data_IF_869756849236
#
_entry.id   IF_869756849236
#
_cell.length_a   1.000
_cell.length_b   1.000
_cell.length_c   1.000
_cell.angle_alpha   90.00
_cell.angle_beta   90.00
_cell.angle_gamma   90.00
#
_symmetry.space_group_name_H-M   'P 1'
#
loop_
_entity.id
_entity.type
_entity.pdbx_description
1 polymer ?
#
# COMPACT_ATOMS: atom_id res chain seq x y z
N UNK A 1 6.00 15.38 -16.00
CA UNK A 1 5.03 16.98 -16.54
C UNK A 1 4.46 17.27 -15.77
N UNK A 2 2.58 16.05 -15.34
CA UNK A 2 1.79 16.38 -15.54
C UNK A 2 1.78 17.07 -13.50
N UNK A 3 2.37 16.70 -12.97
CA UNK A 3 2.75 17.08 -11.34
C UNK A 3 2.91 18.69 -10.89
N UNK A 4 3.61 18.94 -12.01
CA UNK A 4 4.31 19.95 -11.88
C UNK A 4 3.51 21.18 -12.33
N UNK A 5 2.75 21.03 -13.45
CA UNK A 5 1.52 21.86 -13.55
C UNK A 5 0.73 22.40 -12.52
N UNK A 6 -0.17 21.94 -11.35
CA UNK A 6 -0.28 22.27 -9.98
C UNK A 6 0.90 23.22 -9.28
N UNK A 7 1.86 23.12 -9.76
CA UNK A 7 2.76 23.75 -8.82
C UNK A 7 2.95 25.13 -9.68
N UNK A 8 3.44 25.16 -11.03
CA UNK A 8 3.03 25.73 -11.82
C UNK A 8 2.25 27.17 -11.65
N UNK A 9 1.12 26.69 -11.78
CA UNK A 9 0.22 27.45 -11.25
C UNK A 9 0.14 28.20 -10.07
N UNK A 10 -0.13 27.67 -9.61
CA UNK A 10 0.18 28.43 -7.88
C UNK A 10 1.44 29.09 -7.71
N UNK A 11 2.82 28.60 -8.06
CA UNK A 11 3.81 29.84 -7.89
C UNK A 11 3.53 30.97 -8.86
N UNK A 12 2.71 30.93 -10.30
CA UNK A 12 2.53 32.15 -11.01
C UNK A 12 1.07 32.95 -10.22
N UNK A 13 0.64 32.57 -9.44
CA UNK A 13 -0.42 33.19 -8.32
C UNK A 13 0.37 34.27 -7.27
N UNK A 14 2.09 33.42 -7.00
CA UNK A 14 2.74 34.54 -6.38
C UNK A 14 2.49 33.70 -4.54
N UNK A 15 2.15 32.42 -4.94
CA UNK A 15 1.94 31.40 -4.01
C UNK A 15 4.08 30.84 -3.52
N UNK A 16 4.27 31.20 -2.63
CA UNK A 16 5.84 30.69 -2.21
C UNK A 16 5.88 29.53 -2.06
N UNK A 17 7.05 28.75 -2.31
CA UNK A 17 6.86 27.17 -2.70
C UNK A 17 7.15 26.22 -1.32
N UNK A 18 6.94 26.80 -0.23
CA UNK A 18 6.89 26.10 0.85
C UNK A 18 5.38 26.01 1.41
N UNK A 19 4.47 27.28 1.10
CA UNK A 19 2.97 27.21 0.93
C UNK A 19 2.80 25.81 -0.32
N UNK A 20 2.89 25.78 -1.31
CA UNK A 20 3.11 25.14 -2.54
C UNK A 20 3.12 23.46 -1.87
N UNK A 21 4.48 23.63 -1.34
CA UNK A 21 4.79 22.11 -0.82
C UNK A 21 3.32 21.67 0.33
N UNK A 22 3.14 22.34 1.29
CA UNK A 22 2.21 22.51 2.34
C UNK A 22 0.66 21.85 1.90
N UNK A 23 0.36 22.62 0.85
CA UNK A 23 -0.96 22.80 0.46
C UNK A 23 -0.90 21.15 -0.52
N UNK A 24 0.13 20.83 -1.57
CA UNK A 24 -0.10 19.25 -1.41
C UNK A 24 -0.08 18.64 -1.08
N UNK A 25 0.85 18.80 -0.29
CA UNK A 25 1.12 17.46 0.96
C UNK A 25 -0.49 17.27 1.59
N UNK A 26 -1.17 18.27 1.97
CA UNK A 26 -1.90 18.44 2.98
C UNK A 26 -2.93 17.51 2.24
N UNK A 27 -3.09 18.22 0.86
CA UNK A 27 -4.12 17.49 -0.39
C UNK A 27 -3.90 15.82 -0.24
N UNK A 28 -2.73 15.29 -0.79
CA UNK A 28 -2.30 14.12 -0.71
C UNK A 28 -2.91 13.21 0.19
N UNK A 29 -2.43 13.84 1.48
CA UNK A 29 -3.02 13.39 2.67
C UNK A 29 -4.58 12.89 2.69
N UNK A 30 -4.73 13.97 2.36
CA UNK A 30 -6.64 14.04 2.47
C UNK A 30 -6.98 12.77 1.37
N UNK A 31 -6.66 13.48 0.26
CA UNK A 31 -6.68 12.21 -0.52
C UNK A 31 -6.35 10.75 -0.34
N UNK A 32 -5.45 10.41 0.71
CA UNK A 32 -5.12 8.97 0.81
C UNK A 32 -6.34 8.50 1.69
N UNK A 33 -6.74 9.46 3.00
CA UNK A 33 -7.61 9.54 3.87
C UNK A 33 -9.29 8.55 3.20
N UNK A 34 -9.62 9.85 1.99
CA UNK A 34 -10.55 9.57 1.35
C UNK A 34 -10.80 8.70 0.55
N UNK A 35 -9.71 8.52 -0.21
CA UNK A 35 -9.21 6.96 -1.13
C UNK A 35 -9.88 5.64 -0.46
N UNK A 36 -8.92 5.59 0.70
CA UNK A 36 -9.22 4.15 1.75
C UNK A 36 -10.66 4.23 2.15
N UNK A 37 -10.69 5.50 2.48
CA UNK A 37 -12.67 5.21 3.30
C UNK A 37 -13.48 4.83 1.85
N UNK A 38 -13.45 5.06 0.67
CA UNK A 38 -14.01 4.95 -0.22
C UNK A 38 -13.94 3.38 -0.90
N UNK A 39 -12.54 2.86 -0.79
CA UNK A 39 -12.51 1.64 -1.02
C UNK A 39 -13.05 0.84 0.10
N UNK A 40 -13.13 0.69 1.49
CA UNK A 40 -13.70 0.14 2.72
C UNK A 40 -14.87 0.37 2.08
N UNK A 41 -15.76 1.29 2.23
CA UNK A 41 -17.21 1.31 2.09
C UNK A 41 -17.40 0.25 0.75
N UNK A 42 -16.94 0.27 -0.46
CA UNK A 42 -16.90 -0.18 -1.66
C UNK A 42 -16.98 -1.66 -1.40
N UNK A 43 -16.09 -2.55 -0.61
CA UNK A 43 -15.73 -3.65 -0.61
C UNK A 43 -16.40 -4.27 0.77
N UNK A 44 -16.79 -3.93 1.58
CA UNK A 44 -17.62 -4.00 2.62
C UNK A 44 -19.15 -4.25 2.98
N UNK A 45 -19.50 -3.44 2.18
CA UNK A 45 -21.38 -2.31 2.10
C UNK A 45 -21.73 -3.32 3.55
N UNK A 46 -21.14 -3.12 4.65
CA UNK A 46 -21.98 -3.32 6.00
C UNK A 46 -22.66 -2.09 6.71
N UNK A 47 -23.59 -1.99 7.86
CA UNK A 47 -24.37 -1.68 8.15
C UNK A 47 -22.93 -0.06 9.27
N UNK A 48 -22.10 -1.11 9.91
CA UNK A 48 -20.88 -0.31 10.47
C UNK A 48 -20.17 -0.08 9.73
N UNK A 49 -19.78 -0.12 8.35
CA UNK A 49 -18.47 0.59 7.66
C UNK A 49 -18.32 1.36 7.11
N UNK A 50 -19.17 2.74 7.63
CA UNK A 50 -18.70 3.80 7.48
C UNK A 50 -17.51 4.50 8.84
N UNK A 51 -17.86 4.10 10.17
CA UNK A 51 -17.19 3.74 11.26
C UNK A 51 -16.10 3.91 10.87
N UNK A 52 -16.19 1.94 10.30
CA UNK A 52 -14.79 0.71 10.29
C UNK A 52 -14.33 2.15 9.19
N UNK A 53 -14.63 2.29 8.22
CA UNK A 53 -13.65 2.98 7.01
C UNK A 53 -12.70 4.16 7.74
N UNK A 54 -13.34 5.15 8.23
CA UNK A 54 -13.60 6.05 8.90
C UNK A 54 -11.90 5.78 9.69
N UNK A 55 -11.99 4.96 10.55
CA UNK A 55 -10.60 4.55 11.21
C UNK A 55 -9.93 3.71 11.07
N UNK A 56 -10.14 3.05 9.88
CA UNK A 56 -9.09 2.29 8.91
C UNK A 56 -8.50 3.64 7.93
N UNK A 57 -8.81 4.52 7.88
CA UNK A 57 -8.90 5.45 7.44
C UNK A 57 -8.03 6.72 7.68
N UNK A 58 -7.72 6.85 8.92
CA UNK A 58 -7.08 7.55 10.31
C UNK A 58 -6.00 6.54 10.02
N UNK A 59 -5.55 5.57 10.06
CA UNK A 59 -4.83 4.66 11.07
C UNK A 59 -3.90 4.82 9.53
N UNK A 60 -4.68 4.65 8.30
CA UNK A 60 -3.92 4.84 7.12
C UNK A 60 -3.45 6.30 6.61
N UNK A 61 -3.16 7.06 7.05
CA UNK A 61 -3.31 8.32 6.79
C UNK A 61 -1.73 8.51 8.17
N UNK A 62 -2.07 7.92 9.46
CA UNK A 62 -1.15 8.77 10.57
C UNK A 62 -0.74 7.56 11.16
N UNK A 63 -0.36 6.26 10.33
CA UNK A 63 0.61 5.47 11.32
C UNK A 63 1.62 5.83 11.24
N UNK A 64 3.20 5.06 12.06
CA UNK A 64 4.10 5.91 12.17
C UNK A 64 4.46 5.09 11.26
N UNK A 65 4.96 4.40 10.71
CA UNK A 65 5.36 4.01 9.06
C UNK A 65 5.43 4.88 8.01
N UNK A 66 3.99 5.84 7.77
CA UNK A 66 3.37 6.36 7.03
C UNK A 66 4.60 7.68 7.67
N UNK A 67 4.49 8.13 8.93
CA UNK A 67 5.49 9.65 8.68
C UNK A 67 6.41 9.00 8.79
N UNK A 68 7.32 7.95 8.99
CA UNK A 68 9.01 7.71 8.90
C UNK A 68 9.13 7.90 7.46
N UNK A 69 8.57 7.14 6.02
CA UNK A 69 8.86 7.00 5.14
C UNK A 69 8.07 7.76 4.23
N UNK A 70 6.70 8.33 4.22
CA UNK A 70 6.16 8.62 3.13
C UNK A 70 6.20 10.15 3.10
N UNK A 71 6.20 10.28 4.42
CA UNK A 71 6.17 11.87 4.31
C UNK A 71 7.37 13.01 3.88
N UNK A 72 8.33 12.54 3.84
CA UNK A 72 9.40 13.07 3.61
C UNK A 72 9.43 12.88 1.67
N UNK A 73 9.17 11.51 1.74
CA UNK A 73 9.16 11.28 0.04
C UNK A 73 7.54 11.74 -0.54
N UNK A 74 7.37 12.91 -1.00
CA UNK A 74 6.44 13.33 -1.88
C UNK A 74 6.15 12.96 -3.38
N UNK A 75 7.15 12.38 -3.79
CA UNK A 75 6.49 11.64 -4.84
C UNK A 75 6.05 10.03 -4.34
N UNK A 76 6.48 9.12 -3.72
CA UNK A 76 5.36 8.29 -3.10
C UNK A 76 4.63 8.63 -2.50
N UNK A 77 4.15 9.68 -1.77
CA UNK A 77 2.88 9.66 -1.51
C UNK A 77 1.55 10.43 -2.40
N UNK A 78 1.83 10.13 -3.71
CA UNK A 78 1.45 10.51 -4.98
C UNK A 78 0.60 8.83 -4.75
N UNK A 79 1.35 7.55 -5.36
CA UNK A 79 0.97 6.82 -5.43
C UNK A 79 0.49 6.01 -3.77
N UNK A 80 0.51 6.23 -3.03
CA UNK A 80 0.37 5.87 -1.57
C UNK A 80 -1.48 6.87 -1.46
N UNK A 81 -1.40 7.91 -2.01
CA UNK A 81 -3.01 8.43 -2.08
C UNK A 81 -3.55 7.92 -2.99
N UNK A 82 -3.64 7.70 -3.89
CA UNK A 82 -3.96 7.23 -5.21
C UNK A 82 -4.63 5.38 -5.29
N UNK A 83 -3.62 4.65 -4.61
CA UNK A 83 -4.06 3.01 -4.29
C UNK A 83 -5.13 2.96 -3.38
N UNK A 84 -5.59 2.75 -2.61
CA UNK A 84 -7.18 2.62 -2.36
C UNK A 84 -8.11 2.94 -3.55
N UNK A 85 -8.33 4.21 -4.29
CA UNK A 85 -8.94 4.60 -4.97
C UNK A 85 -8.78 3.94 -6.74
N UNK A 86 -7.32 3.66 -7.12
CA UNK A 86 -6.70 3.18 -7.82
C UNK A 86 -7.50 1.21 -7.84
N UNK A 87 -7.35 0.88 -7.13
CA UNK A 87 -7.39 -0.64 -6.92
C UNK A 87 -9.37 -0.80 -6.76
N UNK A 88 -10.14 0.53 -6.07
CA UNK A 88 -11.45 0.55 -6.21
C UNK A 88 -12.18 0.54 -7.72
N UNK A 89 -11.21 0.92 -8.38
CA UNK A 89 -12.20 1.21 -9.86
C UNK A 89 -11.15 0.15 -10.88
N UNK A 90 -10.06 -0.36 -10.35
CA UNK A 90 -9.99 -1.81 -11.35
C UNK A 90 -10.83 -2.90 -10.71
N UNK A 91 -11.38 -3.01 -9.67
CA UNK A 91 -12.45 -3.63 -9.28
C UNK A 91 -13.78 -3.38 -9.97
N UNK A 92 -14.23 -2.40 -10.21
CA UNK A 92 -15.45 -1.86 -10.80
C UNK A 92 -15.04 -2.41 -12.37
N UNK A 93 -14.03 -1.59 -13.03
CA UNK A 93 -13.85 -2.22 -14.23
C UNK A 93 -13.91 -3.58 -14.61
N UNK A 94 -13.06 -4.46 -13.64
CA UNK A 94 -13.01 -5.70 -13.46
C UNK A 94 -14.73 -6.54 -13.32
N UNK A 95 -15.42 -6.25 -12.56
CA UNK A 95 -16.15 -6.66 -12.52
C UNK A 95 -17.61 -6.11 -13.50
N UNK A 96 -17.36 -4.97 -13.67
CA UNK A 96 -18.46 -4.40 -14.77
C UNK A 96 -17.95 -3.44 -15.56
N UNK A 97 -17.60 -3.42 -16.23
CA UNK A 97 -16.71 -2.82 -17.57
C UNK A 97 -17.65 -1.47 -17.63
N UNK A 98 -17.43 -0.52 -17.53
CA UNK A 98 -18.16 0.79 -18.02
C UNK A 98 -17.17 2.10 -18.51
N UNK A 99 -17.60 3.04 -19.31
CA UNK A 99 -16.68 3.82 -19.77
C UNK A 99 -16.34 4.97 -18.53
N UNK A 100 -17.57 5.25 -17.64
CA UNK A 100 -17.33 6.34 -16.42
C UNK A 100 -15.69 5.53 -15.51
N UNK A 101 -16.05 4.47 -15.43
CA UNK A 101 -15.13 3.98 -14.32
C UNK A 101 -13.87 3.66 -15.07
N UNK A 102 -13.72 3.50 -15.98
CA UNK A 102 -12.47 3.35 -17.20
C UNK A 102 -11.55 4.53 -17.38
N UNK A 103 -12.49 5.71 -17.51
CA UNK A 103 -11.91 7.07 -17.39
C UNK A 103 -11.30 7.46 -16.54
N UNK A 104 -12.17 6.89 -15.18
CA UNK A 104 -11.82 7.26 -13.44
C UNK A 104 -10.62 6.66 -13.61
N UNK A 105 -10.39 4.97 -13.91
CA UNK A 105 -9.29 4.49 -13.32
C UNK A 105 -8.29 5.32 -13.95
N UNK A 106 -8.30 5.40 -15.16
CA UNK A 106 -6.83 5.94 -16.29
C UNK A 106 -6.51 7.55 -15.67
N UNK A 107 -7.83 8.49 -15.42
CA UNK A 107 -7.13 9.53 -14.71
C UNK A 107 -6.52 9.54 -13.39
N UNK A 108 -6.84 8.25 -12.51
CA UNK A 108 -6.17 8.41 -11.13
C UNK A 108 -4.95 7.49 -10.76
N UNK A 109 -4.73 6.72 -12.30
CA UNK A 109 -3.69 6.34 -12.82
C UNK A 109 -2.17 7.41 -12.61
N UNK A 110 -3.13 8.52 -13.93
CA UNK A 110 -2.27 9.76 -14.29
C UNK A 110 -1.88 10.16 -13.24
N UNK A 111 -2.99 10.68 -12.28
CA UNK A 111 -2.56 11.30 -10.92
C UNK A 111 -1.38 10.67 -10.09
N UNK A 112 -1.38 9.49 -10.23
CA UNK A 112 -0.53 8.85 -9.46
C UNK A 112 0.84 8.68 -9.96
N UNK A 113 1.05 9.41 -10.94
CA UNK A 113 1.92 9.03 -11.91
C UNK A 113 3.25 9.38 -11.48
N UNK A 114 3.50 10.51 -10.56
CA UNK A 114 4.71 11.23 -10.42
C UNK A 114 5.52 9.96 -9.20
N UNK A 115 5.03 8.97 -8.52
CA UNK A 115 5.29 7.82 -7.95
C UNK A 115 6.18 6.87 -8.63
N UNK A 116 5.89 6.88 -9.60
CA UNK A 116 6.50 5.52 -10.90
C UNK A 116 7.63 6.31 -11.36
N UNK A 117 8.42 7.72 -11.44
CA UNK A 117 9.58 7.65 -11.06
C UNK A 117 10.44 6.40 -10.53
N UNK A 118 9.88 5.90 -9.60
CA UNK A 118 10.78 4.49 -9.43
C UNK A 118 9.46 3.24 -10.25
N UNK A 119 9.93 3.04 -10.91
CA UNK A 119 8.98 2.20 -11.38
C UNK A 119 8.70 0.63 -10.96
N UNK A 120 9.69 0.12 -9.82
CA UNK A 120 9.08 -0.97 -8.66
C UNK A 120 8.06 -0.45 -8.29
N UNK A 121 7.79 0.41 -7.65
CA UNK A 121 6.88 0.82 -6.98
C UNK A 121 5.38 0.86 -7.93
N UNK A 122 5.73 1.40 -9.11
CA UNK A 122 4.53 1.13 -10.07
C UNK A 122 4.78 -0.54 -10.22
N UNK A 123 5.42 -1.68 -10.76
CA UNK A 123 5.22 -3.19 -10.49
C UNK A 123 4.91 -3.53 -9.40
N UNK A 124 4.99 -2.76 -8.06
CA UNK A 124 4.46 -3.26 -7.15
C UNK A 124 2.52 -3.15 -6.59
N UNK A 125 2.27 -2.10 -7.37
CA UNK A 125 1.03 -1.37 -7.45
C UNK A 125 0.36 -2.54 -8.81
N UNK A 126 0.89 -2.76 -10.02
CA UNK A 126 0.55 -3.97 -10.90
C UNK A 126 0.20 -5.23 -10.11
N UNK A 127 0.90 -5.60 -9.24
CA UNK A 127 1.57 -7.05 -8.89
C UNK A 127 0.30 -7.16 -7.21
N UNK A 128 0.01 -6.27 -6.75
CA UNK A 128 -1.29 -6.01 -5.85
C UNK A 128 -2.48 -6.28 -6.68
N UNK A 129 -2.81 -5.42 -7.95
CA UNK A 129 -4.03 -5.43 -8.11
C UNK A 129 -3.95 -6.82 -8.98
N UNK A 130 -3.33 -7.05 -10.00
CA UNK A 130 -3.43 -8.42 -10.36
C UNK A 130 -3.53 -9.94 -9.36
N UNK A 131 -3.27 -9.37 -8.75
CA UNK A 131 -3.01 -10.72 -7.16
C UNK A 131 -4.73 -10.46 -6.73
N UNK A 132 -5.30 -9.79 -6.43
CA UNK A 132 -6.89 -8.86 -5.87
C UNK A 132 -7.51 -9.97 -6.76
N UNK A 133 -7.22 -9.27 -8.58
CA UNK A 133 -8.26 -9.75 -8.93
C UNK A 133 -8.11 -11.21 -9.75
N UNK A 134 -6.85 -12.34 -9.60
CA UNK A 134 -6.65 -13.04 -9.46
C UNK A 134 -7.78 -14.15 -8.66
N UNK A 135 -7.54 -13.49 -7.16
CA UNK A 135 -8.29 -14.23 -6.12
C UNK A 135 -10.00 -14.24 -6.13
N UNK A 136 -10.09 -12.76 -7.05
CA UNK A 136 -11.56 -12.62 -6.73
C UNK A 136 -12.21 -12.96 -8.26
N UNK A 137 -11.36 -13.74 -8.56
CA UNK A 137 -11.68 -14.45 -10.09
C UNK A 137 -12.18 -15.73 -9.90
N UNK A 138 -10.87 -16.42 -9.32
CA UNK A 138 -11.05 -18.05 -8.41
C UNK A 138 -12.69 -18.22 -7.55
N UNK A 139 -13.01 -17.05 -6.48
CA UNK A 139 -13.78 -17.03 -5.68
C UNK A 139 -15.46 -16.93 -6.65
N UNK A 140 -15.28 -16.35 -7.45
CA UNK A 140 -16.57 -16.37 -8.43
C UNK A 140 -16.78 -17.11 -9.46
N UNK A 141 -15.73 -18.44 -9.98
CA UNK A 141 -15.90 -19.01 -10.91
C UNK A 141 -16.97 -20.11 -10.32
N UNK A 142 -17.94 -20.05 -10.43
CA UNK A 142 -18.94 -21.45 -10.36
C UNK A 142 -20.27 -21.43 -11.36
N UNK A 143 -20.77 -22.54 -12.50
CA UNK A 143 -21.26 -23.11 -12.61
C UNK A 143 -21.57 -22.59 -14.41
N UNK A 144 -22.74 -22.83 -15.13
CA UNK A 144 -22.89 -22.77 -16.45
C UNK A 144 -22.63 -21.50 -17.38
N UNK A 145 -21.98 -21.36 -17.70
CA UNK A 145 -21.72 -19.71 -18.38
C UNK A 145 -20.46 -19.18 -18.63
N UNK A 146 -19.36 -19.89 -18.21
CA UNK A 146 -17.98 -19.86 -17.93
C UNK A 146 -17.36 -19.52 -18.94
N UNK A 147 -17.38 -19.59 -20.14
CA UNK A 147 -16.85 -19.23 -21.22
C UNK A 147 -17.35 -17.38 -21.30
N UNK A 148 -18.38 -17.14 -21.38
CA UNK A 148 -19.26 -16.30 -21.68
C UNK A 148 -18.30 -15.10 -20.49
N UNK A 149 -18.69 -15.70 -19.36
CA UNK A 149 -17.93 -15.23 -18.02
C UNK A 149 -16.03 -14.67 -18.14
N UNK A 150 -16.15 -15.59 -18.53
CA UNK A 150 -14.14 -15.59 -18.66
C UNK A 150 -13.62 -14.58 -19.89
N UNK A 151 -14.62 -14.63 -21.21
CA UNK A 151 -14.11 -13.32 -21.98
C UNK A 151 -14.53 -11.96 -21.61
N UNK A 152 -15.15 -11.73 -20.68
CA UNK A 152 -16.19 -10.59 -20.00
C UNK A 152 -14.78 -10.17 -19.32
N UNK A 153 -14.30 -11.16 -18.33
CA UNK A 153 -13.11 -11.02 -17.26
C UNK A 153 -11.64 -10.40 -18.04
N UNK A 154 -11.77 -11.31 -19.21
CA UNK A 154 -10.44 -11.09 -20.12
C UNK A 154 -10.22 -9.50 -20.81
N UNK A 155 -11.33 -9.42 -21.03
CA UNK A 155 -12.02 -8.12 -21.64
C UNK A 155 -11.61 -6.72 -20.64
N UNK A 156 -11.69 -6.85 -19.35
CA UNK A 156 -11.77 -6.18 -18.32
C UNK A 156 -10.32 -6.16 -18.43
N UNK A 157 -9.97 -7.04 -18.09
CA UNK A 157 -8.16 -6.93 -17.83
C UNK A 157 -7.43 -6.37 -18.63
N UNK A 158 -7.61 -6.42 -19.76
CA UNK A 158 -7.56 -5.63 -21.27
C UNK A 158 -7.28 -4.43 -20.95
N UNK A 159 -8.58 -4.08 -20.39
CA UNK A 159 -8.74 -2.66 -20.38
C UNK A 159 -8.46 -2.07 -19.27
N UNK A 160 -7.94 -2.78 -18.26
CA UNK A 160 -7.04 -2.06 -16.76
C UNK A 160 -5.39 -2.29 -17.93
N UNK A 161 -4.90 -3.07 -18.51
CA UNK A 161 -3.93 -3.21 -18.66
C UNK A 161 -3.48 -1.75 -19.32
N UNK A 162 -4.73 -1.52 -20.27
CA UNK A 162 -4.93 -0.48 -21.25
C UNK A 162 -4.37 0.90 -20.69
N UNK A 163 -5.42 0.98 -19.71
CA UNK A 163 -5.49 1.75 -18.69
C UNK A 163 -4.09 2.42 -18.11
N UNK A 164 -3.81 1.31 -17.36
CA UNK A 164 -1.96 1.26 -17.10
C UNK A 164 -0.65 1.67 -18.03
N UNK A 165 -1.15 1.33 -19.21
CA UNK A 165 -0.13 1.66 -20.72
C UNK A 165 -0.49 3.13 -20.72
N UNK A 166 -1.57 3.74 -21.06
CA UNK A 166 -1.87 5.30 -21.45
C UNK A 166 -1.17 5.96 -20.05
N UNK A 167 -1.40 5.60 -18.76
CA UNK A 167 -1.17 6.44 -17.88
C UNK A 167 0.67 6.70 -17.60
N UNK A 168 0.71 5.54 -17.84
CA UNK A 168 2.46 5.35 -17.50
C UNK A 168 3.20 5.15 -18.70
N UNK A 169 3.02 4.96 -19.54
CA UNK A 169 3.71 4.92 -21.06
C UNK A 169 4.97 6.05 -20.88
N UNK A 170 4.42 7.46 -20.62
CA UNK A 170 6.12 8.09 -20.14
C UNK A 170 6.78 8.14 -19.16
N UNK A 171 6.90 7.00 -18.55
CA UNK A 171 7.51 6.37 -17.04
C UNK A 171 8.27 5.35 -17.92
N UNK A 172 7.51 4.25 -18.62
CA UNK A 172 7.21 3.08 -18.64
C UNK A 172 8.17 3.11 -20.81
N UNK A 173 8.00 3.53 -21.29
CA UNK A 173 8.82 3.83 -22.22
C UNK A 173 10.64 4.35 -22.61
N UNK A 174 10.22 5.36 -21.68
CA UNK A 174 12.37 5.41 -22.25
C UNK A 174 12.92 4.77 -20.74
N UNK A 175 11.97 4.06 -19.52
CA UNK A 175 12.57 2.87 -18.60
C UNK A 175 13.15 1.51 -19.99
N UNK A 176 12.32 1.37 -20.92
CA UNK A 176 12.54 -0.18 -21.46
C UNK A 176 13.20 0.54 -22.39
N UNK A 177 13.44 1.61 -22.77
CA UNK A 177 14.68 1.67 -24.02
C UNK A 177 16.13 1.99 -23.62
N UNK A 178 16.19 2.17 -22.16
CA UNK A 178 17.36 2.50 -21.31
C UNK A 178 17.73 1.10 -20.59
N UNK A 179 16.59 0.06 -20.46
CA UNK A 179 17.31 -1.26 -19.65
C UNK A 179 17.95 -1.82 -19.67
N UNK A 180 18.95 -2.08 -20.94
CA UNK A 180 20.24 -2.79 -21.89
C UNK A 180 21.19 -2.02 -20.65
N UNK A 181 21.55 -0.49 -20.80
CA UNK A 181 22.33 0.72 -20.19
C UNK A 181 22.42 0.73 -18.88
N UNK A 182 21.16 -0.05 -18.09
CA UNK A 182 20.90 -0.41 -16.58
C UNK A 182 21.06 -1.65 -15.85
N UNK A 183 21.11 -2.44 -16.80
CA UNK A 183 21.50 -4.15 -16.60
C UNK A 183 23.22 -3.64 -16.52
N UNK A 184 23.50 -3.25 -17.46
CA UNK A 184 24.73 -3.41 -17.85
C UNK A 184 25.42 -2.62 -16.46
N UNK A 185 25.06 -1.48 -16.10
CA UNK A 185 25.59 -0.61 -15.06
C UNK A 185 25.09 -1.13 -13.62
N UNK A 186 24.34 -2.06 -13.67
CA UNK A 186 24.08 -2.82 -12.30
C UNK A 186 24.78 -4.05 -12.26
N UNK A 187 25.29 -4.79 -13.19
CA UNK A 187 26.13 -5.70 -13.04
C UNK A 187 27.64 -5.14 -12.83
N UNK A 188 27.46 -3.96 -13.10
CA UNK A 188 29.23 -3.86 -12.86
C UNK A 188 29.66 -3.10 -11.92
N UNK A 189 28.24 -2.83 -10.85
CA UNK A 189 27.95 -2.36 -9.87
C UNK A 189 28.55 -3.09 -8.61
N UNK A 190 29.52 -2.60 -7.53
CA UNK A 190 30.12 -3.34 -6.10
C UNK A 190 28.70 -4.43 -5.73
N UNK A 191 29.40 -5.66 -5.33
CA UNK A 191 28.35 -6.06 -4.64
C UNK A 191 27.27 -5.53 -3.79
N UNK A 192 26.43 -5.31 -3.66
CA UNK A 192 25.55 -4.82 -2.70
C UNK A 192 25.45 -5.69 -1.50
N UNK A 193 25.88 -4.82 -0.72
CA UNK A 193 26.45 -5.35 0.59
C UNK A 193 25.33 -5.79 1.38
N UNK A 194 24.79 -6.98 1.79
CA UNK A 194 23.90 -7.78 2.47
C UNK A 194 23.64 -6.94 3.82
N UNK A 195 24.59 -6.09 4.35
CA UNK A 195 24.40 -5.42 5.72
C UNK A 195 23.58 -4.42 5.52
N UNK A 196 24.09 -3.51 4.37
CA UNK A 196 23.26 -2.21 4.14
C UNK A 196 21.44 -2.72 4.52
N UNK A 197 21.28 -3.92 3.31
CA UNK A 197 19.56 -4.48 3.10
C UNK A 197 19.00 -4.68 4.58
N UNK A 198 20.24 -5.59 5.61
CA UNK A 198 19.53 -5.42 6.53
C UNK A 198 19.51 -4.18 7.68
N UNK A 199 20.15 -3.11 7.17
CA UNK A 199 20.37 -1.82 7.90
C UNK A 199 18.53 -1.30 7.11
N UNK A 200 18.23 -1.27 6.31
CA UNK A 200 16.70 -0.77 5.60
C UNK A 200 15.78 -2.09 5.32
N UNK A 201 16.41 -3.29 6.29
CA UNK A 201 15.09 -3.91 6.82
C UNK A 201 14.59 -3.70 8.32
N UNK A 202 13.77 -4.14 9.20
CA UNK A 202 13.44 -4.40 10.22
C UNK A 202 13.98 -4.71 11.39
N UNK A 203 14.67 -3.98 12.00
CA UNK A 203 15.94 -4.07 13.02
C UNK A 203 15.33 -5.19 14.06
N UNK A 204 14.01 -5.29 14.30
CA UNK A 204 13.85 -5.91 15.10
C UNK A 204 12.15 -6.67 14.41
N UNK A 205 11.87 -7.96 14.70
CA UNK A 205 10.85 -8.26 13.94
C UNK A 205 9.43 -7.67 14.68
N UNK A 206 9.54 -7.91 16.36
CA UNK A 206 8.58 -7.59 17.30
C UNK A 206 7.94 -5.81 17.02
N UNK A 207 9.06 -4.99 16.45
CA UNK A 207 8.75 -3.52 16.14
C UNK A 207 8.34 -3.30 14.69
N UNK A 208 8.43 -4.37 13.82
CA UNK A 208 7.92 -4.45 12.62
C UNK A 208 6.02 -4.37 12.75
N UNK A 209 5.82 -5.05 14.06
CA UNK A 209 4.28 -5.20 14.26
C UNK A 209 3.91 -3.88 14.92
N UNK A 210 5.08 -3.03 15.45
CA UNK A 210 4.38 -1.57 15.79
C UNK A 210 4.33 -0.76 15.02
N UNK A 211 4.87 -1.10 13.75
CA UNK A 211 5.86 0.23 12.72
C UNK A 211 6.33 0.98 12.94
N UNK A 212 7.76 0.22 13.44
CA UNK A 212 8.89 1.24 14.23
C UNK A 212 10.29 0.46 14.06
N UNK A 213 10.31 -0.44 12.79
CA UNK A 213 11.31 -1.42 12.23
C UNK A 213 12.27 -0.83 11.62
N UNK A 214 11.88 0.47 11.27
CA UNK A 214 12.79 1.42 10.30
C UNK A 214 14.49 1.61 11.01
N UNK A 215 15.41 1.29 10.84
CA UNK A 215 16.80 1.76 11.66
C UNK A 215 16.99 2.99 12.06
N UNK A 216 16.34 4.31 11.03
CA UNK A 216 16.42 5.55 11.83
C UNK A 216 16.21 5.54 12.52
N UNK A 217 14.75 5.12 13.23
CA UNK A 217 13.60 5.45 14.35
C UNK A 217 14.09 5.65 15.78
N UNK A 218 15.41 4.78 16.14
CA UNK A 218 15.85 4.53 17.58
C UNK A 218 17.50 5.07 16.73
N UNK A 219 17.60 5.21 16.00
CA UNK A 219 18.81 5.98 15.50
C UNK A 219 19.32 7.46 16.16
N UNK A 220 21.16 7.48 16.31
CA UNK A 220 21.03 8.97 16.27
C UNK A 220 22.35 9.21 15.89
N UNK A 221 22.83 10.92 15.60
CA UNK A 221 23.73 10.74 14.71
C UNK A 221 24.81 12.18 15.85
N UNK A 222 25.95 11.49 15.98
CA UNK A 222 26.50 13.03 17.21
C UNK A 222 26.03 12.95 18.46
N UNK A 223 24.91 11.49 18.89
CA UNK A 223 24.42 12.41 20.08
C UNK A 223 22.81 12.37 19.92
N UNK A 224 22.69 13.25 18.88
CA UNK A 224 21.58 13.57 18.26
C UNK A 224 20.09 12.67 17.76
N UNK A 225 19.00 12.26 18.13
CA UNK A 225 18.12 11.04 17.76
C UNK A 225 17.53 11.73 16.41
N UNK A 226 17.34 10.72 15.36
CA UNK A 226 17.15 11.26 14.20
C UNK A 226 15.27 11.81 14.34
N UNK A 227 14.88 10.92 15.40
CA UNK A 227 13.53 11.19 15.67
C UNK A 227 13.53 11.55 17.50
N UNK A 228 13.19 12.83 17.77
CA UNK A 228 13.13 13.31 19.06
C UNK A 228 11.81 13.03 19.81
N UNK A 229 11.18 12.31 19.12
CA UNK A 229 9.81 11.84 20.05
C UNK A 229 10.32 10.26 20.36
N UNK A 230 11.27 9.71 19.49
CA UNK A 230 10.97 7.81 19.38
C UNK A 230 11.71 7.79 20.83
N UNK A 231 12.30 8.70 21.97
CA UNK A 231 12.08 7.61 23.28
C UNK A 231 10.68 7.35 24.54
N UNK A 232 9.66 8.04 23.74
CA UNK A 232 8.12 7.89 24.22
C UNK A 232 7.68 6.91 23.92
N UNK A 233 8.48 6.29 22.77
CA UNK A 233 7.86 4.79 22.25
C UNK A 233 8.54 3.22 23.16
N UNK A 234 9.14 3.85 24.17
CA UNK A 234 9.88 2.88 24.82
C UNK A 234 9.01 2.57 25.68
N UNK A 235 8.23 3.74 26.44
CA UNK A 235 7.50 3.60 27.42
C UNK A 235 6.31 2.27 27.69
N UNK A 236 6.17 1.68 28.59
CA UNK A 236 5.43 0.58 28.40
C UNK A 236 3.61 1.07 27.89
N UNK A 237 2.99 1.61 27.93
CA UNK A 237 2.34 2.30 27.54
C UNK A 237 1.99 2.02 26.31
N UNK A 238 2.94 3.07 25.41
CA UNK A 238 3.23 2.81 23.90
C UNK A 238 3.40 1.39 23.09
N UNK A 239 4.03 0.55 23.97
CA UNK A 239 4.52 -0.83 23.75
C UNK A 239 3.09 -1.41 23.82
N UNK A 240 2.38 -0.92 24.83
CA UNK A 240 0.80 -1.73 24.31
C UNK A 240 0.23 -1.42 23.40
N UNK A 241 0.19 0.03 23.57
CA UNK A 241 -0.86 0.26 22.00
C UNK A 241 -0.15 0.18 20.97
N UNK A 242 0.99 0.04 20.72
CA UNK A 242 2.05 -0.61 19.26
C UNK A 242 1.37 -1.98 18.84
N UNK A 243 0.92 -2.74 19.92
CA UNK A 243 1.50 -4.29 19.78
C UNK A 243 -0.38 -4.53 19.67
N UNK A 244 -1.46 -3.49 20.50
CA UNK A 244 -3.12 -3.57 20.82
C UNK A 244 -3.35 -3.37 19.13
N UNK A 245 -2.90 -2.46 18.28
CA UNK A 245 -3.11 -2.34 17.03
C UNK A 245 -2.74 -3.59 16.13
N UNK A 246 -2.03 -4.62 16.18
CA UNK A 246 -1.64 -4.94 15.80
C UNK A 246 -2.68 -6.15 16.04
N UNK A 247 -2.58 -6.53 17.30
CA UNK A 247 -3.81 -7.93 17.81
C UNK A 247 -5.25 -7.54 17.48
N UNK A 248 -5.51 -6.07 17.32
CA UNK A 248 -6.73 -5.46 16.89
C UNK A 248 -6.85 -5.96 15.07
N UNK A 249 -5.88 -5.45 14.26
CA UNK A 249 -5.92 -6.19 12.81
C UNK A 249 -5.88 -7.53 12.97
N UNK A 250 -5.03 -8.33 13.08
CA UNK A 250 -5.17 -9.62 13.37
C UNK A 250 -6.86 -10.35 13.70
N UNK A 251 -7.23 -9.45 14.74
CA UNK A 251 -8.65 -10.27 15.09
C UNK A 251 -9.71 -10.17 13.85
N UNK A 252 -9.07 -9.74 13.07
CA UNK A 252 -9.93 -9.57 11.74
C UNK A 252 -10.24 -10.86 11.17
N UNK A 253 -9.40 -12.38 11.76
CA UNK A 253 -9.49 -13.59 11.33
C UNK A 253 -10.55 -14.64 11.97
N UNK A 254 -11.14 -13.92 13.18
CA UNK A 254 -11.72 -14.13 13.79
C UNK A 254 -13.39 -14.13 13.85
N UNK A 255 -13.55 -12.77 13.08
CA UNK A 255 -14.64 -11.99 12.16
C UNK A 255 -14.91 -12.55 11.04
N UNK A 256 -15.99 -12.36 11.28
CA UNK A 256 -16.79 -12.48 10.03
C UNK A 256 -16.79 -13.30 8.81
N UNK A 257 -17.10 -14.57 8.40
CA UNK A 257 -17.38 -15.53 6.99
C UNK A 257 -17.30 -14.90 6.13
N UNK A 258 -18.74 -13.96 6.68
CA UNK A 258 -19.05 -13.52 4.96
C UNK A 258 -18.27 -12.38 4.36
N UNK A 259 -16.68 -11.73 4.62
CA UNK A 259 -15.67 -10.91 4.21
C UNK A 259 -14.70 -12.11 3.91
N UNK A 260 -14.88 -12.95 4.43
CA UNK A 260 -13.58 -14.54 4.06
C UNK A 260 -12.66 -14.07 2.56
N UNK A 261 -13.51 -13.61 1.78
CA UNK A 261 -12.11 -13.59 0.52
C UNK A 261 -11.49 -12.21 0.66
N UNK A 262 -11.92 -11.04 1.74
CA UNK A 262 -11.33 -10.48 1.68
C UNK A 262 -10.19 -10.67 2.90
N UNK A 263 -10.64 -10.63 3.36
CA UNK A 263 -9.98 -11.49 4.58
C UNK A 263 -8.30 -12.22 4.02
N UNK A 264 -8.86 -13.19 3.69
CA UNK A 264 -7.84 -14.25 2.56
C UNK A 264 -7.16 -13.25 2.65
N UNK A 265 -7.23 -12.55 1.21
CA UNK A 265 -6.47 -11.37 0.08
C UNK A 265 -5.58 -10.53 0.69
N UNK A 266 -6.19 -9.93 1.86
CA UNK A 266 -5.60 -8.83 2.52
C UNK A 266 -4.12 -9.22 3.79
N UNK A 267 -4.82 -10.41 4.20
CA UNK A 267 -4.06 -11.06 5.19
C UNK A 267 -2.91 -12.08 4.87
N UNK A 268 -3.10 -12.63 3.47
CA UNK A 268 -1.73 -13.11 2.71
C UNK A 268 -0.88 -11.64 2.60
N UNK A 269 -1.34 -10.86 1.67
CA UNK A 269 -0.88 -9.88 1.60
C UNK A 269 0.18 -9.28 3.23
N UNK A 270 -0.59 -9.21 3.90
CA UNK A 270 -0.19 -8.07 5.01
C UNK A 270 1.21 -9.11 5.60
N UNK A 271 0.76 -10.84 5.53
CA UNK A 271 1.57 -11.62 6.32
C UNK A 271 2.95 -11.44 5.08
N UNK A 272 2.80 -11.85 3.92
CA UNK A 272 4.13 -12.21 2.94
C UNK A 272 4.46 -10.48 3.21
N UNK A 273 3.76 -9.15 2.55
CA UNK A 273 4.75 -7.96 2.72
C UNK A 273 5.22 -7.69 3.93
N UNK A 274 4.97 -8.28 5.43
CA UNK A 274 5.61 -8.16 6.69
C UNK A 274 6.77 -9.12 6.34
N UNK A 275 6.84 -10.45 6.02
CA UNK A 275 7.72 -11.07 5.70
C UNK A 275 9.21 -10.51 4.84
N UNK A 276 8.70 -9.63 3.67
CA UNK A 276 9.29 -10.07 2.92
C UNK A 276 10.40 -8.73 3.12
N UNK A 277 9.33 -7.64 3.70
CA UNK A 277 10.39 -6.33 4.39
C UNK A 277 11.65 -6.98 5.60
N UNK A 278 11.55 -7.76 5.96
CA UNK A 278 12.26 -8.28 7.37
C UNK A 278 13.29 -8.78 6.15
N UNK A 279 13.52 -8.52 5.13
CA UNK A 279 14.51 -8.91 4.29
C UNK A 279 15.51 -9.97 4.87
N UNK A 280 16.70 -9.83 4.77
CA UNK A 280 18.00 -10.95 5.01
C UNK A 280 17.65 -11.80 6.25
N UNK A 281 16.94 -11.39 7.49
CA UNK A 281 16.73 -11.50 8.34
C UNK A 281 15.37 -12.51 8.92
N UNK A 282 15.77 -13.42 9.77
CA UNK A 282 14.63 -14.76 10.39
C UNK A 282 13.57 -14.33 10.74
N UNK A 283 12.24 -14.90 10.11
CA UNK A 283 12.11 -16.12 9.35
C UNK A 283 12.28 -16.45 7.90
N UNK A 284 12.42 -15.95 7.17
CA UNK A 284 12.40 -16.26 5.82
C UNK A 284 13.77 -15.40 5.27
N UNK A 285 14.54 -15.10 6.24
CA UNK A 285 15.75 -14.76 5.43
C UNK A 285 16.93 -15.02 4.42
N UNK A 286 16.68 -16.87 4.72
CA UNK A 286 17.46 -17.60 3.95
C UNK A 286 16.97 -17.16 2.56
N UNK A 287 15.68 -17.44 2.10
CA UNK A 287 14.82 -17.16 1.40
C UNK A 287 15.21 -16.22 0.54
N UNK A 288 15.20 -14.58 1.03
CA UNK A 288 15.21 -13.30 0.45
C UNK A 288 16.89 -13.43 0.14
N UNK A 289 17.78 -13.96 1.24
CA UNK A 289 19.02 -13.98 0.89
C UNK A 289 19.77 -14.97 -0.67
N UNK A 290 18.75 -15.79 -0.86
CA UNK A 290 18.79 -16.58 -1.90
C UNK A 290 18.33 -16.10 -3.72
N UNK A 291 17.24 -15.46 -3.09
CA UNK A 291 16.78 -14.46 -3.92
C UNK A 291 17.57 -13.64 -4.44
N UNK A 292 17.82 -12.44 -3.39
CA UNK A 292 18.90 -11.70 -3.75
C UNK A 292 20.14 -11.41 -4.91
N UNK A 293 20.99 -12.71 -4.10
CA UNK A 293 22.34 -13.32 -4.36
C UNK A 293 22.17 -13.83 -6.20
N UNK A 294 21.14 -14.61 -6.43
CA UNK A 294 20.79 -15.70 -7.68
C UNK A 294 20.11 -14.93 -8.69
N UNK A 295 19.23 -13.91 -8.36
CA UNK A 295 18.70 -13.15 -9.52
C UNK A 295 18.58 -12.02 -9.65
N UNK A 296 19.39 -11.08 -10.56
CA UNK A 296 19.74 -9.81 -10.93
C UNK A 296 18.09 -9.17 -10.19
N UNK A 297 17.36 -9.28 -10.90
CA UNK A 297 15.88 -8.54 -10.70
C UNK A 297 15.56 -8.23 -9.05
N UNK A 298 15.76 -9.01 -8.27
CA UNK A 298 15.73 -9.36 -7.05
C UNK A 298 16.48 -7.94 -6.11
N UNK A 299 17.57 -7.84 -6.82
CA UNK A 299 18.63 -6.59 -6.49
C UNK A 299 17.72 -5.37 -6.29
N UNK A 300 16.70 -5.03 -7.16
CA UNK A 300 16.24 -3.66 -7.01
C UNK A 300 15.24 -3.93 -5.17
N UNK A 301 15.16 -5.21 -5.16
CA UNK A 301 14.33 -4.81 -3.19
C UNK A 301 15.34 -4.68 -2.47
N UNK A 302 16.72 -4.07 -2.49
CA UNK A 302 17.57 -3.42 -1.58
C UNK A 302 17.37 -2.65 -0.45
N UNK A 303 15.95 -1.78 -0.77
CA UNK A 303 15.18 -1.03 0.42
C UNK A 303 13.92 -2.02 0.45
N UNK A 304 13.52 -2.67 0.91
CA UNK A 304 12.32 -3.58 0.78
C UNK A 304 11.31 -2.91 1.60
N UNK A 305 11.81 -1.99 2.65
CA UNK A 305 10.59 -1.17 3.48
C UNK A 305 9.75 0.21 2.67
N UNK A 306 10.99 0.46 1.51
CA UNK A 306 10.18 1.96 0.57
C UNK A 306 9.41 1.37 0.04
N UNK A 307 9.38 0.12 -0.43
CA UNK A 307 8.75 -0.62 -1.52
C UNK A 307 7.34 -1.61 -1.33
N UNK A 308 7.73 -2.46 -0.03
CA UNK A 308 6.79 -3.11 0.46
C UNK A 308 5.88 -2.50 1.50
N UNK A 309 6.40 -1.92 2.04
CA UNK A 309 6.22 -1.41 2.96
C UNK A 309 4.48 -0.48 2.49
N UNK A 310 4.25 0.04 1.58
CA UNK A 310 3.26 0.33 0.96
C UNK A 310 2.11 -0.62 0.96
N UNK A 311 2.14 -1.21 0.40
CA UNK A 311 1.49 -2.87 0.73
C UNK A 311 0.72 -3.54 2.13
N UNK A 312 2.05 -3.59 2.68
CA UNK A 312 1.78 -3.83 3.90
C UNK A 312 0.74 -3.05 5.04
N UNK A 313 1.04 -1.70 5.00
CA UNK A 313 0.08 -0.18 5.72
C UNK A 313 -0.85 -0.83 4.89
N UNK A 314 -1.18 -0.66 3.25
CA UNK A 314 -2.34 -0.94 2.87
C UNK A 314 -3.41 -1.93 3.21
N UNK A 315 -2.82 -3.26 3.55
CA UNK A 315 -3.27 -4.59 3.44
C UNK A 315 -3.74 -4.43 5.10
N UNK A 316 -2.84 -3.91 6.31
CA UNK A 316 -2.67 -3.94 7.27
C UNK A 316 -4.31 -3.21 7.86
N UNK A 317 -4.25 -2.05 7.09
CA UNK A 317 -5.09 -0.83 7.35
C UNK A 317 -6.41 -1.29 6.80
N UNK A 318 -6.73 -2.65 6.14
CA UNK A 318 -7.88 -3.39 5.51
C UNK A 318 -8.26 -4.18 6.53
N UNK A 319 -7.43 -4.82 7.11
CA UNK A 319 -7.72 -5.85 8.21
C UNK A 319 -8.29 -4.97 9.23
N UNK A 320 -7.29 -4.06 9.65
CA UNK A 320 -8.31 -3.48 10.79
C UNK A 320 -9.39 -3.09 10.58
N UNK A 321 -9.72 -2.25 9.49
CA UNK A 321 -11.13 -1.57 9.28
C UNK A 321 -12.20 -3.10 9.13
N UNK A 322 -11.88 -4.11 8.79
CA UNK A 322 -12.73 -4.98 8.78
C UNK A 322 -13.03 -5.69 10.42
N UNK A 323 -11.94 -5.76 11.35
CA UNK A 323 -11.95 -5.58 12.95
C UNK A 323 -12.83 -4.66 13.46
N UNK A 324 -12.98 -3.29 13.28
CA UNK A 324 -13.49 -2.86 13.36
C UNK A 324 -15.12 -2.61 13.68
N UNK A 325 -14.92 -2.93 12.09
CA UNK A 325 -16.69 -3.83 11.48
C UNK A 325 -17.23 -4.53 12.37
N UNK A 326 -16.55 -5.42 12.83
CA UNK A 326 -16.73 -7.11 13.21
C UNK A 326 -17.16 -6.81 14.87
N UNK A 327 -16.21 -5.58 14.90
CA UNK A 327 -16.57 -5.41 16.90
C UNK A 327 -17.69 -4.34 17.18
N UNK A 328 -17.68 -3.11 15.85
CA UNK A 328 -19.19 -2.68 16.43
C UNK A 328 -19.99 -3.22 15.97
N UNK A 329 -20.15 -4.13 15.14
CA UNK A 329 -21.70 -5.10 15.07
C UNK A 329 -21.76 -6.18 16.18
N UNK A 330 -20.73 -6.84 17.09
CA UNK A 330 -21.16 -7.73 18.08
C UNK A 330 -21.68 -6.40 19.42
N UNK A 331 -21.06 -5.56 19.72
CA UNK A 331 -21.48 -4.54 20.52
C UNK A 331 -23.19 -4.26 20.52
N UNK A 332 -23.24 -3.77 19.24
CA UNK A 332 -24.81 -3.34 18.27
C UNK A 332 -25.80 -4.59 18.50
N UNK A 333 -25.99 -5.86 18.64
CA UNK A 333 -25.98 -6.84 18.72
C UNK A 333 -26.40 -7.08 20.01
N UNK A 334 -25.35 -7.10 21.01
CA UNK A 334 -25.76 -7.33 22.28
C UNK A 334 -26.52 -6.66 22.92
N UNK A 335 -26.54 -4.95 22.21
CA UNK A 335 -28.05 -3.98 23.00
C UNK A 335 -28.84 -4.64 22.40
N UNK A 336 -29.19 -4.92 21.40
CA UNK A 336 -30.51 -5.24 20.59
C UNK A 336 -31.38 -6.63 21.20
N UNK A 337 -30.32 -7.10 21.72
CA UNK A 337 -30.88 -8.58 22.52
C UNK A 337 -31.32 -8.26 23.82
N UNK A 338 -31.08 -7.03 24.76
CA UNK A 338 -31.08 -6.65 25.80
C UNK A 338 -32.49 -5.47 25.81
N UNK A 339 -32.74 -5.35 24.80
CA UNK A 339 -34.21 -4.33 24.41
C UNK A 339 -35.41 -5.32 24.64
N UNK A 340 -35.45 -6.57 24.20
CA UNK A 340 -36.37 -7.39 24.10
C UNK A 340 -36.24 -8.73 25.01
#
# INVERSE_FOLDING_TARGET
MFFRFPIFILSKIGLSFAIIQKLLFSSLLFISGFSFFSFIKYILQDKYVSAAAFLGANFYMFNLYSLQFFWHLLIILFIYAFLPIILLYCIKVFNKPNRKDFVLLTIFLLLSSPGINNLLIGLMLIVLVLFYLIIDFIFQVEGKGFKIFLKRRLFSLLLICLSFFLAWSHAVIPALYNIGKDINSATSAPTVNLEYIGDASFQKVAEGFRFMGHFGFFGSYKGDLYYPYSAIYKTPLFISLGFLIAILCYSSFFFYRRHKKNIIIFGFLTISSFLLINGPKSPIGAVYTFLFTRYPFFSMFRNPLDKIGLIFIFSFSVLLSISFSGIFRKINYTESKYEN
#
